data_IF_775038346517
#
_entry.id   IF_775038346517
#
_cell.length_a   1.000
_cell.length_b   1.000
_cell.length_c   1.000
_cell.angle_alpha   90.00
_cell.angle_beta   90.00
_cell.angle_gamma   90.00
#
_symmetry.space_group_name_H-M   'P 1'
#
loop_
_entity.id
_entity.type
_entity.pdbx_description
1 polymer ?
#
# COMPACT_ATOMS: atom_id res chain seq x y z
N UNK A 1 -11.14 -8.38 24.70
CA UNK A 1 -12.17 -7.89 24.28
C UNK A 1 -12.21 -6.67 24.69
N UNK A 2 -12.24 -6.37 26.20
CA UNK A 2 -12.58 -4.88 26.57
C UNK A 2 -11.23 -3.35 26.49
N UNK A 3 -10.50 -4.07 26.00
CA UNK A 3 -9.48 -3.35 25.83
C UNK A 3 -9.36 -2.19 24.28
N UNK A 4 -10.20 -2.47 23.70
CA UNK A 4 -10.75 -1.27 22.77
C UNK A 4 -11.99 -1.36 22.64
N UNK A 5 -12.49 -1.03 23.70
CA UNK A 5 -13.96 -0.82 24.16
C UNK A 5 -14.39 0.55 23.64
N UNK A 6 -13.65 1.30 23.33
CA UNK A 6 -13.99 2.98 23.06
C UNK A 6 -14.69 2.71 21.69
N UNK A 7 -14.21 1.73 20.69
CA UNK A 7 -14.37 1.90 19.09
C UNK A 7 -15.73 1.06 18.95
N UNK A 8 -16.36 0.33 20.25
CA UNK A 8 -17.85 -0.21 20.20
C UNK A 8 -18.78 0.53 20.02
N UNK A 9 -18.82 1.75 20.19
CA UNK A 9 -19.47 3.04 19.88
C UNK A 9 -20.13 3.44 18.37
N UNK A 10 -18.97 3.13 17.72
CA UNK A 10 -18.98 3.33 16.46
C UNK A 10 -19.15 1.84 15.83
N UNK A 11 -19.09 0.98 16.18
CA UNK A 11 -19.06 -0.51 15.34
C UNK A 11 -18.41 -0.34 13.67
N UNK A 12 -19.05 -1.02 12.80
CA UNK A 12 -17.95 -1.34 11.59
C UNK A 12 -17.91 0.02 10.68
N UNK A 13 -18.49 1.51 11.61
CA UNK A 13 -18.54 2.62 10.18
C UNK A 13 -17.12 3.28 11.47
N UNK A 14 -16.08 3.13 10.77
CA UNK A 14 -15.01 3.78 10.88
C UNK A 14 -14.91 5.44 10.24
N UNK A 15 -15.70 5.27 9.55
CA UNK A 15 -16.02 6.97 8.19
C UNK A 15 -16.49 7.94 9.80
N UNK A 16 -17.75 7.35 10.54
CA UNK A 16 -18.67 7.82 11.13
C UNK A 16 -17.20 8.65 12.55
N UNK A 17 -16.70 7.44 12.94
CA UNK A 17 -15.66 7.69 13.83
C UNK A 17 -14.93 8.36 13.44
N UNK A 18 -13.90 8.38 12.38
CA UNK A 18 -13.14 9.43 11.98
C UNK A 18 -13.82 11.22 12.14
N UNK A 19 -14.89 10.89 10.91
CA UNK A 19 -15.83 12.59 11.71
C UNK A 19 -15.93 12.89 12.77
N UNK A 20 -16.58 12.19 13.48
CA UNK A 20 -16.56 12.72 14.62
C UNK A 20 -15.16 12.99 16.07
N UNK A 21 -14.53 12.35 15.86
CA UNK A 21 -13.35 12.67 16.40
C UNK A 21 -12.82 13.99 15.72
N UNK A 22 -12.55 14.13 14.56
CA UNK A 22 -11.78 14.80 13.87
C UNK A 22 -12.74 16.18 14.08
N UNK A 23 -14.24 16.34 13.97
CA UNK A 23 -15.23 17.89 14.42
C UNK A 23 -14.81 18.15 15.92
N UNK A 24 -14.49 17.11 17.13
CA UNK A 24 -15.17 16.96 18.33
C UNK A 24 -16.39 16.92 18.73
N UNK A 25 -16.95 16.13 17.99
CA UNK A 25 -18.41 15.32 18.39
C UNK A 25 -17.92 14.53 19.04
N UNK A 26 -17.11 13.62 19.24
CA UNK A 26 -16.34 12.39 20.18
C UNK A 26 -14.95 12.78 20.41
N UNK A 27 -14.67 11.97 21.82
CA UNK A 27 -13.64 12.00 22.33
C UNK A 27 -12.84 10.70 20.99
N UNK A 28 -11.43 11.38 20.90
CA UNK A 28 -10.73 10.35 20.13
C UNK A 28 -10.37 8.72 21.19
N UNK A 29 -10.39 7.65 20.70
CA UNK A 29 -10.04 6.73 21.11
C UNK A 29 -8.33 6.58 20.94
N UNK A 30 -7.48 7.82 20.76
CA UNK A 30 -6.00 8.02 20.73
C UNK A 30 -5.28 7.56 22.01
N UNK A 31 -5.72 8.02 23.52
CA UNK A 31 -5.16 7.83 24.79
C UNK A 31 -5.26 6.24 24.65
N UNK A 32 -6.33 5.50 24.73
CA UNK A 32 -6.75 4.15 25.08
C UNK A 32 -6.08 2.93 24.50
N UNK A 33 -5.87 3.56 22.68
CA UNK A 33 -4.61 2.88 21.44
C UNK A 33 -3.77 3.07 22.07
N UNK A 34 -2.92 4.08 22.33
CA UNK A 34 -1.42 4.27 23.01
C UNK A 34 -1.45 3.72 23.52
N UNK A 35 -2.01 3.67 24.96
CA UNK A 35 -1.74 2.97 26.19
C UNK A 35 -1.57 1.45 26.20
N UNK A 36 -2.49 0.54 25.48
CA UNK A 36 -2.32 -0.62 24.64
C UNK A 36 -0.60 -0.93 24.43
N UNK A 37 -0.01 -0.28 23.79
CA UNK A 37 0.51 -0.20 22.48
C UNK A 37 1.78 -0.25 23.45
N UNK A 38 1.97 0.95 24.66
CA UNK A 38 2.76 0.93 25.78
C UNK A 38 2.50 0.24 26.52
N UNK A 39 1.97 -0.56 27.21
CA UNK A 39 1.44 -1.72 28.20
C UNK A 39 2.31 -3.07 27.35
N UNK A 40 1.75 -3.28 26.50
CA UNK A 40 2.19 -4.57 25.52
C UNK A 40 3.81 -4.20 25.43
N UNK A 41 4.50 -3.58 24.81
CA UNK A 41 6.19 -2.96 25.26
C UNK A 41 6.70 -3.16 26.24
N UNK A 42 6.13 -2.85 27.25
CA UNK A 42 6.48 -2.95 29.00
C UNK A 42 6.75 -4.23 29.22
N UNK A 43 5.29 -4.98 28.49
CA UNK A 43 5.31 -6.51 28.98
C UNK A 43 6.41 -7.49 28.14
N UNK A 44 6.96 -6.69 27.00
CA UNK A 44 8.37 -7.57 26.57
C UNK A 44 9.11 -8.52 27.17
N UNK A 45 9.41 -7.50 27.78
CA UNK A 45 10.72 -8.19 28.96
C UNK A 45 10.24 -9.53 29.38
N UNK A 46 8.91 -9.32 30.40
CA UNK A 46 8.44 -10.87 30.86
C UNK A 46 7.71 -11.67 30.32
N UNK A 47 7.81 -11.56 28.36
CA UNK A 47 7.57 -12.50 27.95
C UNK A 47 8.75 -13.51 27.44
N UNK A 48 9.76 -12.50 27.00
CA UNK A 48 10.73 -13.26 26.56
C UNK A 48 11.80 -14.02 27.79
N UNK A 49 10.99 -14.57 28.68
CA UNK A 49 11.67 -15.02 29.78
C UNK A 49 10.82 -16.28 29.84
N UNK A 50 9.69 -16.72 29.00
CA UNK A 50 9.26 -17.86 29.18
C UNK A 50 8.84 -18.02 27.79
N UNK A 51 9.20 -19.44 27.45
CA UNK A 51 8.75 -20.59 26.02
C UNK A 51 9.39 -20.08 24.93
N UNK A 52 11.00 -20.03 24.73
CA UNK A 52 11.17 -19.81 23.33
C UNK A 52 10.50 -19.19 22.12
N UNK A 53 11.10 -19.52 20.81
CA UNK A 53 10.42 -19.07 19.69
C UNK A 53 8.89 -18.64 19.20
N UNK A 54 8.35 -19.56 19.88
CA UNK A 54 6.49 -19.54 19.82
C UNK A 54 6.37 -18.08 20.20
N UNK A 55 6.76 -18.10 21.59
CA UNK A 55 6.27 -16.76 21.93
C UNK A 55 7.04 -15.66 21.61
N UNK A 56 7.90 -15.78 20.94
CA UNK A 56 8.46 -14.44 20.57
C UNK A 56 7.49 -14.38 19.27
N UNK A 57 7.33 -15.06 18.63
CA UNK A 57 5.79 -15.08 17.25
C UNK A 57 5.10 -14.36 17.90
N UNK A 58 4.48 -14.98 18.58
CA UNK A 58 3.21 -14.60 19.40
C UNK A 58 3.42 -13.05 19.91
N UNK A 59 4.31 -12.75 20.56
CA UNK A 59 4.33 -11.49 21.09
C UNK A 59 4.38 -9.97 20.13
N UNK A 60 5.09 -10.85 18.97
CA UNK A 60 5.07 -9.62 17.95
C UNK A 60 4.13 -9.55 17.12
N UNK A 61 3.29 -10.36 17.06
CA UNK A 61 1.90 -10.63 16.54
C UNK A 61 1.43 -9.68 17.32
N UNK A 62 1.13 -10.14 18.84
CA UNK A 62 0.22 -8.71 19.54
C UNK A 62 0.85 -6.97 19.52
N UNK A 63 2.06 -7.15 19.20
CA UNK A 63 2.31 -5.51 19.36
C UNK A 63 1.81 -4.81 18.14
N UNK A 64 2.47 -6.01 16.82
CA UNK A 64 1.90 -5.36 15.48
C UNK A 64 0.31 -5.37 15.61
N UNK A 65 -0.56 -5.89 16.49
CA UNK A 65 -2.01 -5.80 15.79
C UNK A 65 -2.08 -4.26 16.92
N UNK A 66 -1.36 -4.24 18.02
CA UNK A 66 -1.74 -2.73 18.75
C UNK A 66 -1.05 -2.00 18.15
N UNK A 67 -0.03 -1.81 17.42
CA UNK A 67 0.38 -0.69 16.86
C UNK A 67 -0.69 -0.59 15.15
N UNK A 68 -1.06 -1.39 14.73
CA UNK A 68 -2.10 -1.09 13.87
C UNK A 68 -3.50 -0.96 14.01
N UNK A 69 -3.73 -1.38 15.19
CA UNK A 69 -5.16 -0.78 15.90
C UNK A 69 -4.36 1.43 16.80
N UNK A 70 -3.31 1.70 16.91
CA UNK A 70 -2.85 2.81 17.31
C UNK A 70 -2.80 3.90 15.77
N UNK A 71 -2.19 3.20 14.85
CA UNK A 71 -2.25 3.53 13.34
C UNK A 71 -3.89 3.83 12.36
N UNK A 72 -4.10 3.62 13.12
CA UNK A 72 -5.81 3.11 12.39
C UNK A 72 -6.39 4.52 12.72
N UNK A 73 -6.54 4.48 14.59
CA UNK A 73 -7.00 5.60 15.04
C UNK A 73 -6.36 6.78 14.25
N UNK A 74 -5.30 7.02 14.28
CA UNK A 74 -4.53 8.25 13.72
C UNK A 74 -4.98 8.41 12.02
N UNK A 75 -5.18 7.77 11.33
CA UNK A 75 -5.81 7.71 9.90
C UNK A 75 -7.46 7.86 10.07
N UNK A 76 -7.83 7.22 10.67
CA UNK A 76 -9.19 7.81 10.53
C UNK A 76 -9.72 8.80 10.76
N UNK A 77 -9.02 9.60 11.49
CA UNK A 77 -8.98 11.06 12.18
C UNK A 77 -8.69 12.16 10.87
N UNK A 78 -7.01 11.62 10.39
CA UNK A 78 -6.30 11.92 9.52
C UNK A 78 -7.61 12.20 7.88
N UNK A 79 -8.28 11.36 7.88
CA UNK A 79 -9.15 11.21 6.28
C UNK A 79 -9.53 12.35 6.32
N UNK A 80 -10.09 13.38 7.13
CA UNK A 80 -11.11 14.42 7.75
C UNK A 80 -10.12 15.63 7.52
N UNK A 81 -8.74 15.26 7.24
CA UNK A 81 -7.94 16.60 7.46
C UNK A 81 -7.01 16.92 5.75
N UNK A 82 -6.90 15.87 5.22
CA UNK A 82 -6.75 16.18 3.70
C UNK A 82 -6.03 14.63 3.29
N UNK A 83 -6.25 14.55 1.79
CA UNK A 83 -6.15 13.29 0.84
C UNK A 83 -4.77 13.21 1.10
N UNK A 84 -3.42 13.99 1.35
CA UNK A 84 -1.77 13.77 0.94
C UNK A 84 -2.19 13.06 2.32
N UNK A 85 -2.38 13.61 3.95
CA UNK A 85 -2.09 13.21 5.32
C UNK A 85 -2.28 12.24 5.08
N UNK A 86 -3.73 11.38 4.90
CA UNK A 86 -4.08 9.73 5.10
C UNK A 86 -3.76 9.35 4.41
N UNK A 87 -3.18 9.56 3.08
CA UNK A 87 -2.42 8.92 2.18
C UNK A 87 -0.92 8.15 3.01
N UNK A 88 -0.29 9.60 3.18
CA UNK A 88 0.89 9.10 3.75
C UNK A 88 0.96 8.77 5.12
N UNK A 89 0.09 8.60 6.26
CA UNK A 89 -0.10 7.75 7.17
C UNK A 89 0.03 6.32 6.77
N UNK A 90 -0.85 5.99 5.45
CA UNK A 90 -1.05 4.89 5.32
C UNK A 90 0.14 3.80 4.81
N UNK A 91 0.85 5.08 4.18
CA UNK A 91 2.62 4.42 3.56
C UNK A 91 3.42 4.37 3.97
N UNK A 92 3.44 4.98 5.51
CA UNK A 92 4.10 5.12 6.42
C UNK A 92 3.99 3.82 7.88
N UNK A 93 2.85 3.56 7.86
CA UNK A 93 2.42 2.06 8.53
C UNK A 93 2.97 1.14 7.78
N UNK A 94 2.80 0.95 6.62
CA UNK A 94 2.92 -0.13 5.93
C UNK A 94 4.80 -0.32 5.84
N UNK A 95 5.59 0.34 6.02
CA UNK A 95 6.72 0.95 5.97
C UNK A 95 7.54 0.55 7.41
N UNK A 96 6.77 1.10 8.16
CA UNK A 96 6.80 1.06 9.65
C UNK A 96 6.66 -0.79 9.91
N UNK A 97 5.81 -1.11 9.14
CA UNK A 97 5.42 -2.86 9.35
C UNK A 97 6.40 -3.66 8.82
N UNK A 98 7.21 -3.04 7.94
CA UNK A 98 8.43 -3.90 6.62
C UNK A 98 9.66 -3.69 7.83
N UNK A 99 9.57 -2.88 8.32
CA UNK A 99 10.92 -2.20 9.44
C UNK A 99 11.10 -3.39 10.81
N UNK A 100 9.38 -3.51 11.39
CA UNK A 100 9.34 -4.49 12.69
C UNK A 100 9.76 -5.65 12.12
N UNK A 101 9.10 -6.15 10.72
CA UNK A 101 9.06 -7.52 10.16
C UNK A 101 10.36 -7.86 9.88
N UNK A 102 11.39 -6.89 9.60
CA UNK A 102 13.16 -7.25 8.81
C UNK A 102 13.50 -7.61 10.34
N UNK A 103 13.17 -6.38 11.16
CA UNK A 103 13.93 -6.66 12.57
C UNK A 103 13.40 -8.21 13.69
N UNK A 104 12.62 -8.35 13.53
CA UNK A 104 12.29 -9.77 13.95
C UNK A 104 12.54 -10.64 13.50
N UNK A 105 12.74 -10.90 11.89
CA UNK A 105 13.52 -12.23 11.43
C UNK A 105 14.98 -11.85 11.42
N UNK A 106 15.61 -10.88 11.19
CA UNK A 106 17.20 -10.57 11.91
C UNK A 106 17.57 -11.25 13.10
N UNK A 107 16.59 -10.68 14.37
CA UNK A 107 16.58 -11.23 15.66
C UNK A 107 17.02 -12.20 15.71
N UNK A 108 16.73 -13.61 14.80
CA UNK A 108 16.89 -15.07 14.28
C UNK A 108 18.43 -15.47 13.91
N UNK A 109 18.96 -14.62 13.72
CA UNK A 109 20.63 -14.71 13.62
C UNK A 109 20.60 -15.00 11.98
N UNK A 110 19.77 -14.85 11.09
CA UNK A 110 19.89 -14.57 9.57
C UNK A 110 19.61 -13.09 8.78
N UNK A 111 20.32 -12.52 7.96
CA UNK A 111 20.04 -11.28 7.26
C UNK A 111 18.60 -11.81 6.39
N UNK A 112 17.54 -10.78 7.06
CA UNK A 112 16.24 -10.91 6.02
C UNK A 112 16.67 -10.33 4.16
N UNK A 113 15.36 -11.18 3.85
CA UNK A 113 15.17 -10.65 2.39
C UNK A 113 13.77 -11.18 2.60
N UNK A 114 13.16 -9.92 1.74
CA UNK A 114 11.70 -9.74 2.13
C UNK A 114 11.37 -9.08 0.85
N UNK A 115 10.39 -9.65 -0.30
CA UNK A 115 9.44 -9.44 -1.56
C UNK A 115 8.21 -8.87 -0.43
N UNK A 116 8.34 -7.62 -1.10
CA UNK A 116 6.84 -6.50 -0.70
C UNK A 116 6.50 -7.19 -2.08
N UNK A 117 5.01 -7.07 -2.12
CA UNK A 117 4.01 -6.98 -3.12
C UNK A 117 2.72 -6.04 -3.23
N UNK A 118 2.94 -5.45 -3.82
CA UNK A 118 2.05 -3.66 -3.73
C UNK A 118 1.88 -2.74 -5.19
N UNK A 119 0.62 -2.69 -5.18
CA UNK A 119 0.51 -1.72 -6.36
C UNK A 119 1.87 -0.62 -6.95
N UNK A 120 1.95 -0.23 -7.78
CA UNK A 120 2.80 0.57 -8.20
C UNK A 120 2.78 1.83 -7.50
N UNK A 121 1.63 2.15 -7.32
CA UNK A 121 1.66 3.58 -6.44
C UNK A 121 2.20 3.57 -5.19
N UNK A 122 2.38 2.61 -4.65
CA UNK A 122 3.10 2.20 -3.58
C UNK A 122 4.85 1.95 -3.58
N UNK A 123 4.97 0.84 -4.61
CA UNK A 123 6.21 0.22 -4.82
C UNK A 123 7.39 1.42 -5.51
N UNK A 124 6.95 2.39 -6.60
CA UNK A 124 7.81 3.30 -7.12
C UNK A 124 8.48 4.08 -5.50
N UNK A 125 9.36 4.71 -6.50
CA UNK A 125 10.12 5.95 -6.20
C UNK A 125 8.90 7.56 -5.93
N UNK A 126 8.55 7.76 -5.49
CA UNK A 126 7.16 8.62 -5.35
C UNK A 126 7.72 10.13 -5.66
N UNK A 127 9.23 10.67 -5.52
CA UNK A 127 9.90 11.17 -5.41
C UNK A 127 10.00 12.09 -6.83
N UNK A 128 10.07 10.76 -7.52
CA UNK A 128 10.10 10.46 -9.33
C UNK A 128 8.62 11.31 -9.94
N UNK A 129 7.68 11.18 -9.24
CA UNK A 129 6.17 11.21 -9.80
C UNK A 129 5.81 12.39 -9.45
N UNK A 130 4.57 13.35 -9.95
CA UNK A 130 3.75 14.35 -10.11
C UNK A 130 3.23 14.39 -8.51
N UNK A 131 2.42 13.17 -8.11
CA UNK A 131 2.00 12.84 -7.15
C UNK A 131 2.54 13.10 -5.81
N UNK A 132 4.37 12.60 -6.30
CA UNK A 132 5.21 13.25 -5.07
C UNK A 132 5.78 14.89 -4.94
N UNK A 133 5.59 15.55 -6.07
CA UNK A 133 5.72 16.46 -5.80
C UNK A 133 4.40 17.50 -5.12
N UNK A 134 3.34 16.83 -4.90
CA UNK A 134 2.10 17.16 -3.81
C UNK A 134 2.41 16.54 -3.05
N UNK A 135 3.44 16.51 -2.90
CA UNK A 135 3.72 15.63 -1.50
C UNK A 135 3.19 14.24 -0.58
N UNK A 136 2.64 13.55 -1.47
CA UNK A 136 2.59 12.51 -0.89
C UNK A 136 3.69 11.59 -1.06
N UNK A 137 4.31 10.81 0.20
CA UNK A 137 5.33 9.50 -0.36
C UNK A 137 5.18 8.18 -0.44
N UNK A 138 5.54 7.63 -0.53
CA UNK A 138 5.16 5.66 -0.25
C UNK A 138 6.10 4.67 -0.27
N UNK A 139 5.95 3.78 0.12
CA UNK A 139 6.65 2.67 0.90
C UNK A 139 8.16 2.52 -0.24
N UNK A 140 7.96 2.59 -1.32
CA UNK A 140 8.99 2.47 -2.63
C UNK A 140 10.25 3.68 -2.30
N UNK A 141 9.78 5.12 -1.82
CA UNK A 141 10.54 5.91 -1.28
C UNK A 141 10.98 5.89 -0.14
N UNK A 142 10.38 5.11 1.15
CA UNK A 142 10.69 5.59 2.23
C UNK A 142 12.03 4.54 2.31
N UNK A 143 11.42 3.12 1.53
CA UNK A 143 12.57 1.72 1.85
C UNK A 143 13.83 2.33 0.65
N UNK A 144 13.87 3.19 0.04
CA UNK A 144 15.07 3.71 -0.60
C UNK A 144 16.09 4.63 0.11
N UNK A 145 15.19 5.42 0.80
CA UNK A 145 15.69 6.00 2.10
C UNK A 145 16.43 5.49 3.57
N UNK A 146 15.90 4.29 4.19
CA UNK A 146 16.24 3.16 5.11
C UNK A 146 16.92 2.71 4.84
N UNK A 147 17.28 2.28 3.14
CA UNK A 147 17.82 0.94 3.05
C UNK A 147 18.41 1.51 1.91
N UNK A 148 19.72 2.68 1.71
CA UNK A 148 20.24 2.75 0.70
C UNK A 148 21.39 1.40 -0.09
N UNK A 149 21.05 1.24 -1.25
CA UNK A 149 21.73 0.46 -2.13
C UNK A 149 21.28 -1.36 -1.62
N UNK A 150 20.08 -1.06 -0.75
CA UNK A 150 19.58 -2.43 -0.68
C UNK A 150 18.34 -2.77 -1.13
N UNK A 151 17.62 -2.37 -1.72
CA UNK A 151 16.34 -2.18 -2.53
C UNK A 151 16.43 -2.17 -3.87
N UNK A 152 15.37 -2.84 -4.76
CA UNK A 152 15.45 -3.26 -5.90
C UNK A 152 13.59 -2.77 -5.84
N UNK A 153 13.46 -1.56 -6.62
CA UNK A 153 11.76 -1.13 -6.81
C UNK A 153 11.37 -1.93 -8.62
N UNK A 154 10.15 -2.75 -8.81
CA UNK A 154 9.76 -3.12 -10.04
C UNK A 154 8.63 -2.46 -10.13
N UNK A 155 8.61 -2.01 -11.41
CA UNK A 155 7.38 -1.67 -12.06
C UNK A 155 6.36 -2.43 -13.19
N UNK A 156 5.33 -2.74 -13.03
CA UNK A 156 4.10 -3.39 -13.65
C UNK A 156 3.74 -2.09 -14.76
N UNK A 157 3.28 -2.44 -16.09
CA UNK A 157 2.83 -1.71 -16.95
C UNK A 157 1.96 -2.37 -18.46
N UNK A 158 1.10 -1.78 -18.64
CA UNK A 158 0.08 -2.71 -19.48
C UNK A 158 -0.99 -1.50 -20.81
N UNK A 159 -0.63 -1.92 -21.97
CA UNK A 159 -1.31 -0.96 -22.55
C UNK A 159 -2.54 -0.72 -22.91
N UNK A 160 -3.18 -1.99 -23.04
CA UNK A 160 -4.73 -2.47 -22.52
C UNK A 160 -5.19 -4.21 -22.63
N UNK A 161 -6.40 -4.11 -22.54
CA UNK A 161 -7.00 -5.49 -22.75
C UNK A 161 -8.20 -5.25 -21.36
N UNK A 162 -8.30 -6.12 -20.35
CA UNK A 162 -8.92 -6.43 -19.33
C UNK A 162 -8.54 -6.45 -17.91
N UNK A 163 -9.53 -5.71 -17.12
CA UNK A 163 -8.55 -5.73 -15.56
C UNK A 163 -10.06 -6.27 -14.77
N UNK A 164 -9.80 -6.20 -13.51
CA UNK A 164 -11.05 -6.82 -12.51
C UNK A 164 -10.86 -6.01 -11.33
N UNK A 165 -11.88 -4.68 -11.56
CA UNK A 165 -12.04 -3.83 -10.97
C UNK A 165 -12.85 -3.11 -10.25
N UNK A 166 -13.59 -2.10 -9.40
CA UNK A 166 -14.92 -1.42 -9.04
C UNK A 166 -14.84 -0.46 -9.66
N UNK A 167 -16.11 0.31 -9.90
CA UNK A 167 -16.68 1.39 -10.14
C UNK A 167 -16.44 2.89 -9.04
N UNK A 168 -16.82 2.47 -7.74
CA UNK A 168 -16.65 3.01 -6.92
C UNK A 168 -15.90 2.39 -5.22
N UNK A 169 -15.55 3.07 -4.35
CA UNK A 169 -15.35 2.22 -2.91
C UNK A 169 -16.81 1.46 -2.46
N UNK A 170 -16.63 0.48 -2.06
CA UNK A 170 -17.83 -0.89 -1.65
C UNK A 170 -18.94 -1.30 -2.80
N UNK A 171 -18.17 -0.95 -3.95
CA UNK A 171 -19.16 -1.61 -5.29
C UNK A 171 -18.69 -3.13 -5.85
N UNK A 172 -19.35 -4.04 -6.08
CA UNK A 172 -18.86 -4.84 -6.67
C UNK A 172 -17.40 -4.87 -7.32
N UNK A 173 -16.75 -5.77 -7.80
CA UNK A 173 -16.03 -6.34 -8.55
C UNK A 173 -16.25 -6.37 -9.88
N UNK A 174 -15.81 -5.95 -10.92
CA UNK A 174 -16.12 -6.15 -12.32
C UNK A 174 -15.16 -5.93 -13.55
N UNK A 175 -15.69 -7.00 -14.12
CA UNK A 175 -14.27 -7.05 -15.77
C UNK A 175 -14.50 -6.11 -16.18
N UNK A 176 -13.66 -4.87 -16.00
CA UNK A 176 -13.68 -3.72 -16.92
C UNK A 176 -12.45 -3.66 -18.63
N UNK A 177 -12.90 -3.42 -19.71
CA UNK A 177 -11.85 -2.86 -20.44
C UNK A 177 -11.17 -1.96 -19.99
N UNK A 178 -9.60 -2.33 -20.41
CA UNK A 178 -8.69 -1.08 -20.27
C UNK A 178 -8.50 -0.84 -21.69
N UNK A 179 -8.43 0.97 -21.46
CA UNK A 179 -8.53 1.59 -22.83
C UNK A 179 -7.06 1.50 -23.27
N UNK A 180 -7.06 1.39 -24.63
CA UNK A 180 -5.03 2.03 -25.22
C UNK A 180 -4.59 2.90 -24.58
N UNK A 181 -3.51 2.81 -24.50
CA UNK A 181 -2.58 3.71 -23.41
C UNK A 181 -2.40 5.44 -24.18
N UNK A 182 -2.35 6.27 -23.24
CA UNK A 182 -3.04 7.78 -24.11
C UNK A 182 -1.67 7.99 -24.55
N UNK A 183 -1.39 8.62 -25.76
CA UNK A 183 -0.43 8.92 -26.59
C UNK A 183 0.68 10.14 -25.74
N UNK A 184 2.09 9.38 -25.49
CA UNK A 184 2.65 10.32 -24.71
C UNK A 184 3.08 9.47 -23.49
N UNK A 185 2.12 8.46 -23.22
CA UNK A 185 2.56 7.48 -22.11
C UNK A 185 3.92 6.63 -22.34
N UNK A 186 4.53 6.17 -21.12
CA UNK A 186 5.45 4.63 -20.97
C UNK A 186 4.76 3.95 -22.04
N UNK A 187 3.39 3.32 -21.38
CA UNK A 187 3.03 2.37 -22.15
C UNK A 187 2.47 2.52 -23.52
N UNK A 188 2.53 3.59 -24.24
CA UNK A 188 1.93 3.79 -25.26
C UNK A 188 3.43 3.83 -26.52
N UNK A 189 4.42 3.76 -25.93
CA UNK A 189 5.77 3.90 -26.03
C UNK A 189 6.41 2.40 -25.79
N UNK A 190 5.68 1.57 -25.02
CA UNK A 190 5.91 0.25 -25.09
C UNK A 190 5.43 -0.39 -26.31
N UNK A 191 4.30 -0.34 -26.21
CA UNK A 191 3.28 -0.82 -27.62
C UNK A 191 4.06 -0.64 -28.90
N UNK A 192 4.41 0.61 -29.01
CA UNK A 192 5.69 0.77 -30.39
C UNK A 192 6.14 -0.26 -30.87
N UNK A 193 7.17 -0.59 -29.97
CA UNK A 193 8.06 -1.56 -30.09
C UNK A 193 7.60 -2.94 -30.17
N UNK A 194 5.99 -2.61 -30.63
CA UNK A 194 5.42 -4.56 -30.73
C UNK A 194 5.85 -5.77 -30.59
N UNK A 195 6.31 -5.34 -29.13
CA UNK A 195 7.17 -6.80 -28.21
C UNK A 195 5.99 -7.06 -27.17
N UNK A 196 5.13 -7.98 -27.37
CA UNK A 196 4.03 -7.73 -26.17
C UNK A 196 4.36 -8.35 -25.15
N UNK A 197 5.61 -9.05 -24.66
CA UNK A 197 5.50 -8.67 -22.87
C UNK A 197 7.61 -8.48 -23.22
N UNK A 198 8.15 -7.98 -22.26
CA UNK A 198 9.59 -7.88 -21.76
C UNK A 198 9.78 -7.00 -20.15
N UNK A 199 10.69 -7.24 -19.85
CA UNK A 199 11.41 -6.34 -19.09
C UNK A 199 12.48 -5.86 -19.09
N UNK A 200 12.57 -4.42 -18.52
CA UNK A 200 13.43 -3.53 -19.44
C UNK A 200 14.40 -3.33 -17.65
N UNK A 201 15.40 -3.12 -17.99
CA UNK A 201 16.51 -2.55 -17.10
C UNK A 201 16.12 -1.38 -16.71
N UNK A 202 16.35 -0.24 -15.81
CA UNK A 202 16.83 0.55 -15.73
C UNK A 202 17.38 1.59 -14.96
N UNK A 203 18.45 0.60 -14.18
CA UNK A 203 19.44 1.07 -13.82
C UNK A 203 20.77 1.27 -14.32
N UNK A 204 21.86 2.43 -14.00
CA UNK A 204 22.64 3.42 -14.54
C UNK A 204 23.41 1.78 -15.19
N UNK A 205 23.71 2.46 -16.63
CA UNK A 205 24.68 1.47 -17.67
C UNK A 205 23.91 1.40 -19.29
N UNK A 206 22.54 1.10 -19.02
CA UNK A 206 21.76 1.63 -20.30
C UNK A 206 21.32 2.33 -20.85
N UNK A 207 21.59 2.41 -22.32
CA UNK A 207 21.15 3.94 -22.70
C UNK A 207 19.61 4.49 -22.89
N UNK A 208 19.71 5.22 -21.46
CA UNK A 208 18.17 5.62 -21.52
C UNK A 208 17.80 7.15 -21.76
N UNK A 209 18.06 7.50 -23.01
CA UNK A 209 18.36 9.50 -23.43
C UNK A 209 17.13 9.03 -23.96
N UNK A 210 16.46 8.15 -24.37
CA UNK A 210 15.10 8.85 -24.56
C UNK A 210 13.87 8.03 -23.69
N UNK A 211 14.24 7.80 -22.55
CA UNK A 211 13.47 7.40 -21.26
C UNK A 211 13.58 8.51 -19.91
N UNK A 212 14.71 9.36 -20.26
CA UNK A 212 14.87 9.97 -19.24
C UNK A 212 13.71 11.26 -18.59
N UNK A 213 12.90 11.24 -19.73
CA UNK A 213 12.04 12.82 -19.88
C UNK A 213 10.61 12.54 -18.82
N UNK A 214 10.14 12.88 -18.54
CA UNK A 214 8.65 12.86 -17.81
C UNK A 214 7.50 12.83 -18.74
N UNK A 215 7.06 11.81 -18.57
CA UNK A 215 5.94 10.87 -19.70
C UNK A 215 4.61 10.39 -18.83
N UNK A 216 3.56 10.46 -19.64
CA UNK A 216 2.45 10.02 -18.39
C UNK A 216 2.98 8.44 -18.27
N UNK A 217 2.31 7.81 -16.76
CA UNK A 217 2.02 6.70 -16.25
C UNK A 217 0.86 6.11 -15.73
N UNK A 218 0.30 5.18 -16.15
CA UNK A 218 -1.01 4.43 -15.89
C UNK A 218 -0.88 3.61 -14.74
N UNK A 219 -1.83 4.50 -13.78
CA UNK A 219 -2.13 3.71 -12.87
C UNK A 219 -3.37 3.17 -12.26
N UNK A 220 -3.83 1.91 -12.51
CA UNK A 220 -5.25 1.38 -12.51
C UNK A 220 -5.33 0.48 -10.93
N UNK A 221 -5.51 1.00 -10.20
CA UNK A 221 -5.95 -0.02 -8.88
C UNK A 221 -7.02 -0.67 -8.59
N UNK A 222 -7.79 -0.73 -7.58
CA UNK A 222 -9.06 -1.65 -7.32
C UNK A 222 -10.14 -1.02 -7.70
N UNK A 223 -10.12 0.40 -8.03
CA UNK A 223 -11.26 1.52 -8.82
C UNK A 223 -10.70 1.42 -9.96
N UNK A 224 -11.65 1.60 -10.91
CA UNK A 224 -11.55 1.91 -12.38
C UNK A 224 -12.11 2.94 -13.30
N UNK A 225 -12.08 4.13 -13.82
CA UNK A 225 -13.32 4.68 -14.26
C UNK A 225 -12.67 5.07 -15.46
N UNK A 226 -13.06 4.58 -16.68
CA UNK A 226 -12.52 4.11 -18.46
C UNK A 226 -13.03 6.00 -18.74
N UNK A 227 -14.28 6.93 -18.14
CA UNK A 227 -14.80 7.62 -18.76
C UNK A 227 -13.90 8.80 -18.35
N UNK A 228 -13.12 8.47 -17.09
CA UNK A 228 -12.15 9.75 -16.34
C UNK A 228 -10.83 9.25 -16.66
N UNK A 229 -10.58 8.45 -17.05
CA UNK A 229 -8.78 7.56 -16.74
C UNK A 229 -8.21 8.61 -16.87
N UNK A 230 -8.05 9.89 -17.99
CA UNK A 230 -6.39 10.44 -17.90
C UNK A 230 -6.52 11.74 -16.38
N UNK A 231 -7.86 11.81 -16.25
CA UNK A 231 -8.02 12.53 -14.59
C UNK A 231 -7.73 11.56 -13.46
N UNK A 232 -8.03 10.40 -13.14
CA UNK A 232 -8.21 9.64 -12.27
C UNK A 232 -6.95 8.56 -11.98
N UNK A 233 -6.21 8.03 -13.11
CA UNK A 233 -5.91 7.14 -13.81
C UNK A 233 -4.14 7.58 -14.12
N UNK A 234 -4.01 8.48 -14.42
CA UNK A 234 -2.69 9.07 -14.95
C UNK A 234 -1.87 10.15 -14.34
N UNK A 235 -0.73 10.12 -14.55
CA UNK A 235 -0.07 10.88 -13.73
C UNK A 235 1.63 11.18 -14.42
N UNK A 236 1.96 12.33 -14.34
CA UNK A 236 3.66 12.79 -14.77
C UNK A 236 4.73 11.59 -14.19
N UNK A 237 5.39 11.45 -14.46
CA UNK A 237 6.60 10.26 -13.77
C UNK A 237 7.78 10.18 -14.33
N UNK A 238 8.96 10.54 -14.19
CA UNK A 238 10.67 9.80 -15.10
C UNK A 238 10.93 8.31 -14.14
N UNK A 239 10.44 7.38 -15.06
CA UNK A 239 10.54 5.79 -14.93
C UNK A 239 11.45 5.51 -14.26
N UNK A 240 12.80 5.83 -15.19
CA UNK A 240 14.34 5.37 -14.45
C UNK A 240 14.35 6.06 -13.35
N UNK A 241 13.96 7.32 -12.68
CA UNK A 241 14.45 7.46 -11.28
C UNK A 241 13.18 6.43 -10.64
N UNK A 242 12.08 6.35 -11.04
CA UNK A 242 10.92 5.64 -9.71
C UNK A 242 11.23 4.18 -9.98
N UNK A 243 11.67 3.45 -10.58
CA UNK A 243 12.32 2.02 -10.90
C UNK A 243 13.09 1.40 -11.20
N UNK A 244 14.07 -0.08 -10.35
CA UNK A 244 15.04 -0.12 -10.94
C UNK A 244 15.06 -0.99 -11.99
N UNK A 245 13.40 -1.54 -12.70
CA UNK A 245 13.05 -2.27 -13.83
C UNK A 245 11.60 -2.02 -13.85
N UNK A 246 11.45 -1.97 -15.31
CA UNK A 246 9.72 -2.41 -15.37
C UNK A 246 9.31 -3.96 -16.09
N UNK A 247 8.32 -4.46 -15.84
CA UNK A 247 7.53 -5.61 -16.23
C UNK A 247 6.42 -4.89 -17.49
N UNK A 248 6.85 -5.35 -18.45
CA UNK A 248 5.64 -4.95 -19.60
C UNK A 248 4.96 -5.89 -19.96
N UNK A 249 3.47 -5.96 -20.00
CA UNK A 249 2.60 -6.60 -20.71
C UNK A 249 1.38 -5.51 -21.74
N UNK A 250 1.84 -5.89 -22.65
CA UNK A 250 1.00 -5.26 -23.89
C UNK A 250 -0.68 -5.35 -23.85
N UNK A 251 -0.77 -6.79 -23.76
CA UNK A 251 -2.40 -7.13 -23.30
C UNK A 251 -2.41 -7.55 -22.27
N UNK A 252 -3.42 -7.68 -21.19
CA UNK A 252 -3.70 -8.39 -19.76
C UNK A 252 -4.96 -8.80 -19.82
N UNK A 253 -5.16 -9.60 -19.19
CA UNK A 253 -6.42 -10.15 -18.85
C UNK A 253 -7.31 -9.98 -17.39
N UNK A 254 -8.24 -9.58 -17.36
CA UNK A 254 -8.89 -9.68 -15.61
C UNK A 254 -8.35 -10.78 -14.91
N UNK A 255 -8.07 -10.97 -13.82
CA UNK A 255 -8.04 -11.77 -12.83
C UNK A 255 -9.17 -12.32 -12.43
N UNK A 256 -9.26 -14.27 -12.33
CA UNK A 256 -10.14 -14.20 -12.14
C UNK A 256 -10.30 -15.22 -10.30
N UNK A 257 -11.29 -14.22 -9.70
CA UNK A 257 -11.63 -14.64 -8.55
C UNK A 257 -11.21 -16.18 -8.08
N UNK A 258 -10.36 -16.74 -6.81
CA UNK A 258 -10.79 -17.99 -6.78
C UNK A 258 -12.11 -18.71 -6.58
N UNK A 259 -12.53 -17.77 -6.09
CA UNK A 259 -14.06 -17.81 -4.98
C UNK A 259 -15.11 -17.41 -6.37
N UNK A 260 -16.15 -18.60 -7.28
CA UNK A 260 -17.05 -18.08 -7.69
C UNK A 260 -18.24 -17.49 -7.58
N UNK A 261 -18.42 -17.62 -6.40
CA UNK A 261 -19.55 -17.07 -5.33
C UNK A 261 -18.98 -16.08 -4.18
N UNK A 262 -19.54 -14.90 -4.04
CA UNK A 262 -19.40 -13.36 -3.49
C UNK A 262 -20.13 -14.19 -2.22
N UNK A 263 -18.87 -14.24 -0.97
CA UNK A 263 -19.13 -14.60 0.60
C UNK A 263 -20.59 -14.20 1.08
N UNK A 264 -21.94 -14.22 1.37
CA UNK A 264 -22.83 -13.42 2.00
C UNK A 264 -22.46 -11.89 2.64
N UNK A 265 -22.63 -10.93 2.38
CA UNK A 265 -22.21 -9.58 3.31
C UNK A 265 -22.18 -10.13 4.45
N UNK A 266 -21.29 -9.83 5.37
CA UNK A 266 -21.38 -9.89 6.49
C UNK A 266 -20.01 -10.51 7.28
N UNK A 267 -19.40 -11.14 6.24
CA UNK A 267 -17.82 -11.81 7.35
C UNK A 267 -17.01 -10.54 7.32
N UNK A 268 -16.89 -10.56 8.44
CA UNK A 268 -15.35 -9.75 8.76
C UNK A 268 -14.23 -10.07 7.82
N UNK A 269 -13.72 -8.78 8.09
CA UNK A 269 -12.37 -9.33 6.66
C UNK A 269 -11.58 -9.85 7.81
N UNK A 270 -11.16 -10.98 6.86
CA UNK A 270 -10.12 -12.15 7.29
C UNK A 270 -8.91 -11.57 8.14
N UNK A 271 -8.63 -9.90 7.68
CA UNK A 271 -7.29 -9.16 8.37
C UNK A 271 -7.96 -8.56 9.71
N UNK A 272 -8.96 -8.51 10.44
CA UNK A 272 -9.84 -7.77 11.68
C UNK A 272 -8.77 -7.78 12.80
N UNK A 273 -8.61 -6.75 13.24
CA UNK A 273 -7.05 -6.94 14.59
C UNK A 273 -8.09 -7.49 15.23
N UNK A 274 -7.47 -8.79 15.63
CA UNK A 274 -7.99 -9.46 16.66
C UNK A 274 -7.38 -9.10 18.08
N UNK A 275 -8.03 -8.43 19.40
CA UNK A 275 -7.25 -8.60 20.60
C UNK A 275 -7.05 -9.80 21.42
N UNK A 276 -5.96 -10.48 21.14
CA UNK A 276 -5.64 -11.80 22.40
C UNK A 276 -4.83 -10.49 23.11
#
# INVERSE_FOLDING_TARGET
RYRYSCFDHFGEDTQAYGYAATFGLAESCEEEALGQLIELQQRAVAYASRDGHVADDEFFFAEQNARLVKNAEEYYRSMFRGRVESWNRRDAHMAETLEALAAHLEGRGRKAKIVLWEHNSHLGDARATEIGEGGEFNVGQLVRERYPGQSVLVGFTTHHGTVTAASNWDSPAERKRVRPALPGSYEALFHELGIGRFMLGLRSGAPMEGLRGPRLERAIGVIYRPETERMSHYFRARLSDQFDAVMHFDETRAVEPLERIAAPSGEVAETFPTGV
#
